data_IF_172727355845
#
_entry.id   IF_172727355845
#
_cell.length_a   1.000
_cell.length_b   1.000
_cell.length_c   1.000
_cell.angle_alpha   90.00
_cell.angle_beta   90.00
_cell.angle_gamma   90.00
#
_symmetry.space_group_name_H-M   'P 1'
#
loop_
_entity.id
_entity.type
_entity.pdbx_description
1 polymer ?
#
# COMPACT_ATOMS: atom_id res chain seq x y z
N UNK A 1 -26.34 19.76 -29.86
CA UNK A 1 -24.50 19.67 -30.23
C UNK A 1 -24.04 19.78 -28.68
N UNK A 2 -24.11 21.21 -28.13
CA UNK A 2 -23.70 21.06 -26.54
C UNK A 2 -23.89 20.29 -25.92
N UNK A 3 -25.19 19.95 -25.66
CA UNK A 3 -25.94 19.08 -24.91
C UNK A 3 -25.19 17.50 -24.24
N UNK A 4 -24.69 17.38 -25.68
CA UNK A 4 -24.04 15.48 -26.15
C UNK A 4 -23.31 15.51 -25.82
N UNK A 5 -22.25 17.08 -26.33
CA UNK A 5 -20.69 16.98 -25.71
C UNK A 5 -20.28 17.09 -23.82
N UNK A 6 -21.21 16.94 -23.42
CA UNK A 6 -21.71 17.33 -21.84
C UNK A 6 -21.28 16.42 -21.16
N UNK A 7 -22.74 15.92 -21.92
CA UNK A 7 -22.62 14.20 -21.46
C UNK A 7 -21.56 13.63 -22.06
N UNK A 8 -21.45 13.24 -23.53
CA UNK A 8 -20.05 13.05 -23.30
C UNK A 8 -19.28 12.49 -22.34
N UNK A 9 -18.69 14.27 -22.16
CA UNK A 9 -17.87 14.51 -20.73
C UNK A 9 -17.85 14.28 -19.37
N UNK A 10 -19.32 14.64 -18.80
CA UNK A 10 -19.65 13.26 -17.70
C UNK A 10 -19.74 11.73 -17.61
N UNK A 11 -19.87 11.27 -18.81
CA UNK A 11 -19.79 9.87 -18.99
C UNK A 11 -18.34 9.22 -18.78
N UNK A 12 -17.39 10.35 -18.93
CA UNK A 12 -15.67 9.95 -18.97
C UNK A 12 -15.86 10.04 -17.57
N UNK A 13 -16.04 11.61 -17.16
CA UNK A 13 -15.08 12.39 -15.51
C UNK A 13 -15.99 10.91 -14.36
N UNK A 14 -17.07 10.59 -14.57
CA UNK A 14 -17.51 9.89 -13.26
C UNK A 14 -16.77 8.91 -12.99
N UNK A 15 -16.07 8.05 -14.01
CA UNK A 15 -15.34 6.56 -14.00
C UNK A 15 -13.91 7.56 -13.43
N UNK A 16 -13.20 8.17 -13.61
CA UNK A 16 -12.07 8.77 -12.99
C UNK A 16 -12.65 8.76 -12.10
N UNK A 17 -13.35 9.72 -11.20
CA UNK A 17 -13.65 10.27 -10.02
C UNK A 17 -13.48 9.11 -8.76
N UNK A 18 -14.79 8.00 -9.82
CA UNK A 18 -14.66 6.77 -9.26
C UNK A 18 -13.17 5.66 -9.21
N UNK A 19 -12.18 6.13 -10.24
CA UNK A 19 -11.48 5.51 -10.14
C UNK A 19 -10.46 6.10 -8.95
N UNK A 20 -10.07 7.12 -8.94
CA UNK A 20 -9.47 8.40 -8.01
C UNK A 20 -10.00 8.02 -6.74
N UNK A 21 -11.07 7.95 -6.16
CA UNK A 21 -11.38 8.06 -5.16
C UNK A 21 -11.06 6.38 -4.55
N UNK A 22 -11.25 5.47 -5.40
CA UNK A 22 -11.01 3.74 -4.79
C UNK A 22 -9.87 3.81 -5.03
N UNK A 23 -8.74 4.30 -5.45
CA UNK A 23 -7.25 4.58 -5.39
C UNK A 23 -6.80 4.74 -3.81
N UNK A 24 -7.66 5.38 -2.56
CA UNK A 24 -6.46 5.53 -1.68
C UNK A 24 -7.11 4.37 -0.76
N UNK A 25 -7.87 3.23 -1.27
CA UNK A 25 -8.08 2.22 -0.63
C UNK A 25 -6.87 1.31 -0.71
N UNK A 26 -6.39 1.38 -1.92
CA UNK A 26 -5.43 1.02 -1.93
C UNK A 26 -3.85 1.11 -1.31
N UNK A 27 -3.92 2.68 -1.08
CA UNK A 27 -2.80 3.36 0.23
C UNK A 27 -3.20 3.25 1.52
N UNK A 28 -4.05 1.66 1.64
CA UNK A 28 -3.46 1.50 3.22
C UNK A 28 -3.07 0.12 3.39
N UNK A 29 -2.11 0.47 5.09
CA UNK A 29 -1.37 -0.44 5.46
C UNK A 29 -1.85 -1.88 5.69
N UNK A 30 -2.95 -1.96 5.77
CA UNK A 30 -3.71 -3.19 5.28
C UNK A 30 -3.38 -4.24 4.48
N UNK A 31 -4.09 -2.79 3.18
CA UNK A 31 -3.54 -3.56 1.65
C UNK A 31 -1.95 -4.33 1.44
N UNK A 32 -0.97 -3.94 1.94
CA UNK A 32 0.10 -4.37 1.64
C UNK A 32 0.50 -5.02 2.86
N UNK A 33 -0.20 -5.41 3.96
CA UNK A 33 0.28 -6.51 5.18
C UNK A 33 -0.65 -7.85 4.97
N UNK A 34 -1.65 -7.82 4.48
CA UNK A 34 -2.48 -8.96 3.81
C UNK A 34 -2.00 -9.25 2.26
N UNK A 35 -1.34 -8.58 1.16
CA UNK A 35 -0.74 -8.89 0.24
C UNK A 35 0.49 -10.02 0.90
N UNK A 36 1.29 -9.55 1.85
CA UNK A 36 2.02 -9.82 2.10
C UNK A 36 2.29 -11.54 2.96
N UNK A 37 1.02 -11.44 3.56
CA UNK A 37 0.62 -12.46 4.58
C UNK A 37 0.22 -13.85 3.73
N UNK A 38 -0.57 -13.33 2.65
CA UNK A 38 -1.97 -14.10 1.85
C UNK A 38 -0.39 -15.03 0.79
N UNK A 39 0.79 -14.38 0.31
CA UNK A 39 1.65 -14.95 -0.50
C UNK A 39 3.19 -15.93 0.37
N UNK A 40 2.34 -15.95 1.84
CA UNK A 40 3.33 -16.30 2.86
C UNK A 40 5.13 -16.00 2.57
N UNK A 41 5.12 -15.14 2.07
CA UNK A 41 6.65 -14.47 1.70
C UNK A 41 7.55 -14.18 2.65
N UNK A 42 6.90 -13.90 4.30
CA UNK A 42 8.51 -13.96 5.38
C UNK A 42 9.07 -14.73 5.48
N UNK A 43 9.12 -16.18 5.33
CA UNK A 43 10.28 -17.14 5.55
C UNK A 43 10.88 -17.10 4.34
N UNK A 44 10.47 -16.41 3.20
CA UNK A 44 11.56 -16.31 2.24
C UNK A 44 12.77 -14.82 1.73
N UNK A 45 12.08 -14.17 2.46
CA UNK A 45 12.45 -13.09 2.52
C UNK A 45 14.37 -12.99 3.08
N UNK A 46 14.66 -13.12 4.10
CA UNK A 46 16.30 -13.52 4.56
C UNK A 46 16.54 -14.40 3.43
N UNK A 47 16.38 -15.45 3.52
CA UNK A 47 17.24 -16.40 2.15
C UNK A 47 17.44 -16.16 1.60
N UNK A 48 16.18 -15.42 0.31
CA UNK A 48 16.05 -15.01 -0.83
C UNK A 48 17.07 -13.78 -1.03
N UNK A 49 16.53 -12.95 -0.17
CA UNK A 49 16.69 -11.40 -0.62
C UNK A 49 18.16 -10.95 0.27
N UNK A 50 18.43 -11.80 1.15
CA UNK A 50 19.95 -11.15 1.89
C UNK A 50 21.26 -11.29 1.40
N UNK A 51 21.59 -12.39 0.24
CA UNK A 51 22.33 -12.69 -0.97
C UNK A 51 22.24 -11.58 -2.07
N UNK A 52 20.91 -11.66 -2.38
CA UNK A 52 20.93 -10.52 -3.12
C UNK A 52 21.65 -9.06 -2.98
N UNK A 53 20.88 -8.60 -2.11
CA UNK A 53 21.76 -7.38 -2.01
C UNK A 53 23.07 -7.37 -1.11
N UNK A 54 23.23 -8.02 -0.90
CA UNK A 54 25.08 -8.40 -0.50
C UNK A 54 25.52 -8.17 -1.67
N UNK A 55 25.55 -9.09 -2.86
CA UNK A 55 25.87 -9.29 -4.49
C UNK A 55 26.09 -7.76 -4.71
N UNK A 56 24.86 -7.28 -4.60
CA UNK A 56 24.43 -5.80 -5.43
C UNK A 56 25.58 -4.78 -4.90
N UNK A 57 26.15 -5.25 -3.46
CA UNK A 57 27.10 -4.05 -2.91
C UNK A 57 28.59 -4.53 -3.41
N UNK A 58 28.89 -5.30 -4.73
CA UNK A 58 29.93 -5.44 -5.28
C UNK A 58 31.03 -5.60 -4.25
N UNK A 59 30.67 -6.62 -2.92
CA UNK A 59 31.66 -7.39 -1.95
C UNK A 59 31.30 -8.72 -2.55
N UNK A 60 31.59 -9.20 -3.31
CA UNK A 60 31.84 -10.74 -3.67
C UNK A 60 31.93 -11.65 -2.97
N UNK A 61 33.05 -11.09 -1.50
CA UNK A 61 33.78 -12.17 -0.55
C UNK A 61 32.96 -11.64 0.53
N UNK A 62 31.52 -11.58 0.15
CA UNK A 62 31.23 -11.49 1.41
C UNK A 62 30.83 -13.01 2.30
N UNK A 63 30.42 -13.46 3.56
CA UNK A 63 30.25 -14.71 3.98
C UNK A 63 29.25 -15.41 3.86
N UNK A 64 27.97 -14.44 3.74
CA UNK A 64 26.71 -15.00 3.47
C UNK A 64 26.69 -15.89 2.34
N UNK A 65 27.16 -15.28 1.37
CA UNK A 65 26.85 -16.14 -0.41
C UNK A 65 27.97 -17.13 -0.26
N UNK A 66 29.16 -16.97 0.74
CA UNK A 66 30.30 -18.37 0.76
C UNK A 66 29.68 -19.13 1.48
N UNK A 67 28.67 -18.89 2.77
CA UNK A 67 28.11 -19.93 3.36
C UNK A 67 26.80 -20.80 2.79
N UNK A 68 26.36 -19.87 1.78
CA UNK A 68 25.00 -20.64 0.88
C UNK A 68 25.72 -20.83 0.10
N UNK A 69 26.88 -20.60 -0.91
CA UNK A 69 26.93 -21.74 -2.00
C UNK A 69 27.75 -23.00 -1.33
N UNK A 70 28.25 -22.74 -0.17
CA UNK A 70 28.86 -23.98 0.46
C UNK A 70 27.75 -25.50 1.12
N UNK A 71 26.55 -24.65 1.46
CA UNK A 71 25.28 -25.35 2.11
C UNK A 71 24.88 -25.82 1.18
N UNK A 72 24.19 -25.20 0.10
CA UNK A 72 23.33 -25.28 -0.54
C UNK A 72 22.13 -24.18 -0.20
N UNK A 73 21.03 -23.97 -1.21
CA UNK A 73 20.17 -23.41 -0.92
C UNK A 73 18.73 -24.01 0.55
N UNK A 74 19.02 -25.02 0.51
CA UNK A 74 17.95 -25.61 1.45
C UNK A 74 18.30 -25.52 2.97
N UNK A 75 19.49 -25.99 3.07
CA UNK A 75 19.82 -25.36 4.13
C UNK A 75 20.73 -24.30 4.76
N UNK A 76 20.74 -23.30 4.06
CA UNK A 76 20.86 -21.78 3.62
C UNK A 76 19.52 -21.33 4.28
N UNK A 77 18.33 -21.57 4.14
CA UNK A 77 16.89 -21.36 4.68
C UNK A 77 16.77 -21.91 6.20
N UNK A 78 17.55 -23.09 6.26
CA UNK A 78 17.31 -23.70 7.70
C UNK A 78 18.15 -22.69 8.68
N UNK A 79 19.64 -22.66 8.36
CA UNK A 79 20.57 -21.89 8.83
C UNK A 79 19.53 -20.11 8.92
N UNK A 80 19.45 -19.16 8.14
CA UNK A 80 18.84 -18.00 8.17
C UNK A 80 17.53 -18.29 9.10
N UNK A 81 16.69 -19.05 9.04
CA UNK A 81 15.45 -18.79 9.70
C UNK A 81 15.55 -19.63 11.22
N UNK A 82 16.96 -19.91 11.78
CA UNK A 82 17.50 -19.75 12.90
C UNK A 82 17.86 -18.75 13.36
N UNK A 83 18.95 -17.61 12.86
CA UNK A 83 19.65 -17.02 13.21
C UNK A 83 18.43 -15.32 12.88
N UNK A 84 17.62 -15.44 11.87
CA UNK A 84 16.70 -14.66 11.81
C UNK A 84 15.14 -15.42 11.78
N UNK A 85 14.06 -15.36 12.51
CA UNK A 85 12.92 -16.22 12.82
C UNK A 85 11.90 -15.18 11.65
N UNK A 86 11.26 -15.86 10.61
CA UNK A 86 10.16 -14.85 10.40
C UNK A 86 9.25 -13.92 11.09
N UNK A 87 8.99 -14.66 11.88
CA UNK A 87 8.12 -13.55 12.92
C UNK A 87 8.48 -12.51 13.12
N UNK A 88 9.67 -11.82 13.45
CA UNK A 88 10.72 -11.51 13.76
C UNK A 88 10.74 -10.03 12.23
N UNK A 89 10.92 -10.91 11.35
CA UNK A 89 11.01 -10.39 9.93
C UNK A 89 9.55 -9.37 9.90
N UNK A 90 8.60 -10.59 9.80
CA UNK A 90 7.18 -9.76 9.92
C UNK A 90 6.86 -8.91 10.32
N UNK A 91 7.08 -8.64 11.85
CA UNK A 91 6.72 -7.55 12.60
C UNK A 91 7.45 -6.61 12.72
N UNK A 92 8.68 -6.48 11.86
CA UNK A 92 9.72 -5.66 11.23
C UNK A 92 9.22 -4.49 10.27
N UNK A 93 9.08 -5.77 9.03
CA UNK A 93 8.34 -5.37 7.68
C UNK A 93 6.57 -4.43 7.92
N UNK A 94 6.07 -5.13 8.96
CA UNK A 94 4.65 -4.70 9.24
C UNK A 94 4.67 -3.35 9.98
N UNK A 95 5.68 -3.09 10.43
CA UNK A 95 6.10 -1.83 11.59
C UNK A 95 6.96 -1.08 10.39
N UNK A 96 7.05 -1.45 9.59
CA UNK A 96 8.24 -0.28 8.52
C UNK A 96 6.84 0.20 7.46
N UNK A 97 5.81 -0.76 7.17
CA UNK A 97 4.59 -0.38 6.47
C UNK A 97 3.84 0.82 7.11
N UNK A 98 3.39 0.63 8.61
CA UNK A 98 2.58 1.11 9.54
C UNK A 98 3.50 2.45 9.75
N UNK A 99 4.67 2.84 10.12
CA UNK A 99 5.20 4.16 9.95
C UNK A 99 5.21 4.78 8.59
N UNK A 100 5.49 4.24 7.77
CA UNK A 100 5.96 4.74 6.52
C UNK A 100 4.13 5.19 6.30
N UNK A 101 3.31 4.80 6.16
CA UNK A 101 1.57 5.30 6.07
C UNK A 101 1.29 6.13 7.24
N UNK A 102 1.78 6.22 8.83
CA UNK A 102 1.30 7.26 9.58
C UNK A 102 2.50 8.31 9.02
N UNK A 103 3.74 8.45 8.72
CA UNK A 103 4.21 9.37 8.30
C UNK A 103 3.56 10.08 6.97
N UNK A 104 3.13 9.33 6.09
CA UNK A 104 2.67 10.11 4.40
C UNK A 104 1.04 10.50 4.96
N UNK A 105 0.44 10.02 6.09
CA UNK A 105 -1.15 11.13 6.38
C UNK A 105 -0.44 11.64 7.54
N UNK A 106 0.29 11.77 8.09
CA UNK A 106 1.07 13.12 8.23
C UNK A 106 0.93 12.86 9.83
N UNK A 107 0.43 11.78 10.65
CA UNK A 107 0.60 11.25 12.14
C UNK A 107 1.78 11.36 12.65
N UNK A 108 2.95 11.31 11.91
CA UNK A 108 4.78 10.94 12.24
C UNK A 108 5.08 12.33 11.44
N UNK A 109 6.33 12.86 11.98
CA UNK A 109 7.10 13.95 11.54
C UNK A 109 8.19 13.11 11.12
N UNK A 110 8.40 12.12 10.66
CA UNK A 110 9.71 10.66 10.62
C UNK A 110 9.54 9.97 10.15
N UNK A 111 10.23 9.21 9.42
CA UNK A 111 10.05 7.58 9.18
C UNK A 111 11.44 7.19 9.83
N UNK A 112 11.35 7.56 11.04
CA UNK A 112 13.04 7.31 11.76
C UNK A 112 12.87 6.09 12.51
N UNK A 113 11.82 5.36 12.88
CA UNK A 113 11.94 4.54 13.77
C UNK A 113 12.91 2.99 13.20
N UNK A 114 13.65 3.59 14.26
CA UNK A 114 14.88 2.17 14.16
C UNK A 114 13.94 0.82 14.17
N UNK A 115 14.95 -0.32 13.34
CA UNK A 115 14.77 -1.58 13.50
C UNK A 115 15.03 -2.17 14.72
N UNK A 116 14.25 -2.72 15.39
CA UNK A 116 14.37 -3.81 16.38
C UNK A 116 15.27 -5.04 16.35
N UNK A 117 16.88 -4.67 16.28
CA UNK A 117 17.40 -6.05 16.20
C UNK A 117 17.98 -6.45 17.55
N UNK A 118 16.94 -6.05 18.50
CA UNK A 118 17.84 -7.05 20.05
C UNK A 118 17.65 -8.50 20.12
N UNK A 119 16.50 -9.37 18.94
CA UNK A 119 16.04 -10.56 18.70
C UNK A 119 17.01 -10.92 17.75
N UNK A 120 17.30 -10.61 16.74
CA UNK A 120 18.74 -10.81 15.96
C UNK A 120 19.68 -10.83 16.90
N UNK A 121 20.30 -9.93 17.08
CA UNK A 121 21.43 -9.93 18.04
C UNK A 121 21.19 -11.29 19.09
N UNK A 122 20.60 -10.89 20.36
CA UNK A 122 20.23 -12.30 20.60
C UNK A 122 20.40 -13.68 20.00
N UNK A 123 20.18 -14.06 19.06
CA UNK A 123 20.40 -15.34 18.72
C UNK A 123 21.84 -15.29 18.30
N UNK A 124 22.08 -14.10 17.09
CA UNK A 124 23.97 -14.03 16.64
C UNK A 124 24.77 -14.46 17.94
N UNK A 125 24.75 -14.34 19.31
CA UNK A 125 25.15 -14.57 20.08
C UNK A 125 25.01 -15.92 21.05
N UNK A 126 23.76 -16.37 20.85
CA UNK A 126 23.63 -17.24 21.73
C UNK A 126 23.60 -18.75 21.27
N UNK A 127 22.39 -19.43 21.49
CA UNK A 127 22.76 -21.00 21.38
C UNK A 127 21.83 -21.39 19.90
N UNK A 128 21.09 -20.26 19.27
CA UNK A 128 21.20 -20.29 17.96
C UNK A 128 22.30 -20.45 16.68
N UNK A 129 23.08 -19.06 17.91
CA UNK A 129 24.20 -19.41 16.53
C UNK A 129 25.33 -20.69 16.75
N UNK A 130 25.41 -20.86 17.51
CA UNK A 130 26.03 -22.25 17.47
C UNK A 130 25.55 -23.46 17.10
N UNK A 131 23.95 -23.99 16.80
CA UNK A 131 23.03 -24.59 16.25
C UNK A 131 23.12 -23.83 14.39
N UNK A 132 23.62 -23.15 14.06
CA UNK A 132 23.39 -22.33 13.07
C UNK A 132 24.60 -22.49 12.38
N UNK A 133 26.20 -22.89 13.56
CA UNK A 133 27.14 -23.55 13.13
C UNK A 133 27.15 -24.44 12.64
N UNK A 134 26.63 -25.23 13.43
CA UNK A 134 27.02 -26.82 13.57
C UNK A 134 26.45 -27.18 12.16
N UNK A 135 25.01 -26.76 11.80
CA UNK A 135 24.04 -26.74 10.48
C UNK A 135 25.41 -26.88 9.49
N UNK A 136 25.88 -25.71 9.30
CA UNK A 136 26.73 -24.86 8.44
C UNK A 136 27.72 -26.44 8.21
N UNK A 137 28.68 -26.33 9.67
CA UNK A 137 29.71 -27.50 9.63
C UNK A 137 29.32 -28.81 9.25
N UNK A 138 28.42 -29.42 9.19
CA UNK A 138 27.53 -30.61 8.70
C UNK A 138 27.54 -30.69 7.67
N UNK A 139 26.28 -29.31 6.78
CA UNK A 139 25.81 -29.25 5.45
C UNK A 139 26.98 -29.11 4.51
N UNK A 140 28.09 -28.46 4.69
CA UNK A 140 29.52 -28.00 4.09
C UNK A 140 30.16 -29.06 3.11
N UNK A 141 30.55 -28.75 2.32
CA UNK A 141 31.03 -29.33 0.97
C UNK A 141 32.78 -29.58 1.61
N UNK A 142 33.13 -31.03 1.29
CA UNK A 142 34.61 -31.08 1.97
C UNK A 142 35.61 -30.32 1.52
N UNK A 143 36.45 -29.51 1.89
CA UNK A 143 37.08 -28.63 1.83
C UNK A 143 38.44 -29.50 0.65
N UNK A 144 38.94 -28.72 0.00
CA UNK A 144 39.87 -28.43 -1.02
C UNK A 144 41.57 -28.92 -0.25
N UNK A 145 42.44 -29.21 -0.63
CA UNK A 145 43.44 -29.19 -0.09
C UNK A 145 44.16 -27.11 0.00
N UNK A 146 44.04 -26.72 -0.84
CA UNK A 146 43.83 -25.24 -0.78
C UNK A 146 43.28 -24.73 0.44
N UNK A 147 42.29 -25.17 0.75
CA UNK A 147 41.09 -24.54 1.95
C UNK A 147 41.91 -24.78 2.95
N UNK A 148 42.44 -25.98 3.73
CA UNK A 148 42.66 -26.45 4.54
C UNK A 148 44.16 -25.96 4.60
N UNK A 149 44.84 -25.87 3.89
CA UNK A 149 46.33 -24.88 3.82
C UNK A 149 45.84 -24.19 4.16
N UNK A 150 44.98 -22.81 3.41
CA UNK A 150 44.45 -21.65 4.65
C UNK A 150 44.36 -21.62 5.52
N UNK A 151 43.22 -22.71 5.93
CA UNK A 151 42.80 -22.39 7.31
C UNK A 151 43.93 -22.92 7.93
N UNK A 152 44.51 -23.34 7.65
CA UNK A 152 46.25 -23.95 8.77
C UNK A 152 47.27 -22.24 8.86
N UNK A 153 47.06 -21.93 7.81
CA UNK A 153 47.27 -20.56 7.59
C UNK A 153 46.68 -19.21 8.90
N UNK A 154 45.80 -19.02 8.84
CA UNK A 154 44.85 -18.31 9.62
C UNK A 154 45.14 -19.05 10.98
N UNK A 155 45.04 -20.31 11.14
CA UNK A 155 45.47 -21.08 12.82
C UNK A 155 46.42 -19.97 13.06
N UNK A 156 47.87 -20.17 11.91
CA UNK A 156 49.02 -19.68 12.91
C UNK A 156 48.92 -18.53 13.08
N UNK A 157 48.37 -17.48 12.78
CA UNK A 157 48.11 -15.88 12.72
C UNK A 157 48.29 -15.12 11.57
N UNK A 158 48.98 -16.43 10.33
CA UNK A 158 49.14 -15.53 9.22
C UNK A 158 48.00 -15.43 7.88
N UNK A 159 47.41 -14.43 8.51
CA UNK A 159 46.56 -13.71 7.21
C UNK A 159 45.34 -13.95 7.77
N UNK A 160 45.00 -13.21 8.95
CA UNK A 160 44.13 -12.31 9.89
C UNK A 160 43.26 -11.91 8.50
N UNK A 161 43.44 -10.97 7.42
CA UNK A 161 42.80 -10.50 6.54
C UNK A 161 42.23 -11.68 5.65
N UNK A 162 42.62 -13.13 5.47
CA UNK A 162 42.18 -13.62 4.19
C UNK A 162 40.43 -14.35 4.51
N UNK A 163 39.71 -14.24 3.39
CA UNK A 163 38.63 -14.85 3.97
C UNK A 163 38.59 -16.13 3.88
N UNK A 164 37.31 -16.27 5.67
CA UNK A 164 37.70 -17.78 5.83
C UNK A 164 36.99 -18.45 5.00
N UNK A 165 37.31 -19.75 4.79
CA UNK A 165 36.87 -20.52 3.69
C UNK A 165 35.74 -21.55 4.30
N UNK A 166 34.06 -21.66 4.06
CA UNK A 166 33.45 -22.23 4.58
C UNK A 166 33.36 -23.73 4.26
N UNK A 167 34.05 -24.82 4.47
CA UNK A 167 33.84 -26.13 4.66
C UNK A 167 34.19 -27.29 5.08
N UNK A 168 34.24 -28.63 5.61
CA UNK A 168 34.18 -29.49 6.43
C UNK A 168 35.20 -30.41 5.91
N UNK A 169 36.22 -30.25 6.83
CA UNK A 169 37.64 -30.74 7.11
C UNK A 169 37.54 -32.17 7.06
N UNK A 170 38.48 -33.11 6.08
CA UNK A 170 38.21 -34.18 6.42
C UNK A 170 39.43 -35.27 7.35
N UNK A 171 39.03 -35.65 8.65
CA UNK A 171 39.64 -36.24 9.46
C UNK A 171 40.42 -35.22 10.47
N UNK A 172 40.17 -33.68 10.91
CA UNK A 172 40.84 -33.24 11.50
C UNK A 172 40.08 -32.34 12.29
N UNK A 173 40.39 -33.08 13.69
CA UNK A 173 38.99 -32.49 14.44
C UNK A 173 39.62 -31.27 15.41
N UNK A 174 41.05 -30.80 15.01
CA UNK A 174 41.63 -29.69 15.88
C UNK A 174 41.62 -28.26 14.48
N UNK A 175 41.75 -28.81 13.39
CA UNK A 175 40.67 -27.97 12.48
C UNK A 175 38.79 -27.69 12.68
N UNK A 176 38.41 -28.55 12.86
CA UNK A 176 37.26 -28.70 12.41
C UNK A 176 36.65 -27.74 13.54
N UNK A 177 37.15 -27.54 14.84
CA UNK A 177 37.05 -27.14 16.11
C UNK A 177 37.24 -25.92 16.02
N UNK A 178 38.45 -25.15 15.31
CA UNK A 178 39.22 -24.01 14.97
C UNK A 178 37.74 -23.52 14.02
N UNK A 179 37.48 -24.08 12.95
CA UNK A 179 36.84 -23.73 12.16
C UNK A 179 35.14 -22.73 13.25
N UNK A 180 34.75 -24.11 13.46
CA UNK A 180 33.30 -23.59 14.67
C UNK A 180 34.33 -22.18 15.42
N UNK A 181 34.63 -22.21 15.85
CA UNK A 181 35.19 -21.09 16.66
C UNK A 181 35.21 -19.77 15.74
N UNK A 182 35.90 -19.40 14.76
CA UNK A 182 36.21 -18.53 14.05
C UNK A 182 34.85 -18.62 13.42
N UNK A 183 34.01 -19.14 13.03
CA UNK A 183 32.72 -18.70 12.51
C UNK A 183 31.51 -18.04 13.18
N UNK A 184 31.69 -18.87 15.07
CA UNK A 184 31.20 -18.29 16.10
C UNK A 184 31.28 -16.98 16.05
N UNK A 185 32.73 -16.53 16.19
CA UNK A 185 33.41 -15.24 16.44
C UNK A 185 32.88 -14.17 15.61
N UNK A 186 32.98 -14.85 14.11
CA UNK A 186 32.24 -13.84 13.21
C UNK A 186 31.16 -13.61 13.20
N UNK A 187 29.76 -14.65 14.12
CA UNK A 187 28.55 -14.29 13.91
C UNK A 187 28.32 -13.22 15.23
N UNK A 188 29.41 -13.69 16.40
CA UNK A 188 29.23 -12.31 16.94
C UNK A 188 30.28 -10.92 16.83
N UNK A 189 30.66 -10.82 16.10
CA UNK A 189 31.37 -9.61 15.28
C UNK A 189 30.05 -8.96 14.25
N UNK A 190 29.63 -9.63 13.97
CA UNK A 190 28.17 -9.48 13.19
C UNK A 190 27.14 -8.52 14.09
N UNK A 191 26.69 -9.22 15.48
CA UNK A 191 26.11 -8.86 15.96
C UNK A 191 26.47 -7.62 17.09
N UNK A 192 27.99 -7.62 16.93
CA UNK A 192 28.14 -5.93 17.79
C UNK A 192 28.25 -4.74 16.72
N UNK A 193 28.59 -5.38 15.75
CA UNK A 193 28.14 -4.50 14.50
C UNK A 193 27.26 -3.87 14.43
N UNK A 194 26.12 -4.74 14.38
CA UNK A 194 24.03 -4.72 14.32
C UNK A 194 24.28 -3.71 15.45
N UNK A 195 24.86 -3.94 16.55
CA UNK A 195 24.32 -3.00 18.29
C UNK A 195 25.39 -1.71 17.82
N UNK A 196 26.11 -1.34 17.35
CA UNK A 196 26.79 -0.31 17.06
C UNK A 196 25.87 0.90 15.56
N UNK A 197 25.50 0.37 14.71
CA UNK A 197 24.91 0.89 13.90
C UNK A 197 23.48 0.97 13.75
N UNK A 198 22.94 2.37 13.96
CA UNK A 198 21.66 2.43 13.98
C UNK A 198 21.11 2.42 12.56
N UNK A 199 20.48 1.15 12.09
CA UNK A 199 19.65 0.58 10.70
C UNK A 199 18.50 1.99 10.54
N UNK A 200 18.67 3.19 10.27
CA UNK A 200 17.68 4.01 9.99
C UNK A 200 16.84 3.56 8.26
N UNK A 201 15.48 3.56 8.47
CA UNK A 201 14.88 3.27 7.12
C UNK A 201 15.09 4.08 6.02
N UNK A 202 15.71 5.45 5.88
CA UNK A 202 15.69 6.24 5.36
C UNK A 202 17.49 5.75 4.83
N UNK A 203 18.10 5.70 5.23
CA UNK A 203 19.68 5.21 5.07
C UNK A 203 19.63 3.92 3.93
N UNK A 204 18.30 2.87 3.98
CA UNK A 204 18.43 2.10 3.12
C UNK A 204 17.52 2.42 1.84
N UNK A 205 17.02 3.36 1.54
CA UNK A 205 16.15 3.91 0.79
C UNK A 205 17.43 5.09 -0.29
N UNK A 206 18.53 5.35 0.12
CA UNK A 206 19.17 6.17 -1.15
C UNK A 206 19.36 7.34 0.20
N UNK A 207 18.85 7.35 1.45
CA UNK A 207 19.73 8.91 2.14
C UNK A 207 19.32 10.09 1.96
N UNK A 208 19.66 11.10 1.51
CA UNK A 208 19.35 12.51 1.66
C UNK A 208 18.13 12.95 0.41
N UNK A 209 18.82 12.30 -0.86
CA UNK A 209 17.62 12.63 -2.38
C UNK A 209 16.50 12.28 -1.93
N UNK A 210 16.34 10.70 -1.51
CA UNK A 210 15.43 9.42 -0.95
C UNK A 210 14.39 10.95 -0.05
N UNK A 211 15.12 11.76 0.62
CA UNK A 211 14.25 11.85 2.15
C UNK A 211 13.46 13.46 1.10
N UNK A 212 13.92 14.08 0.09
CA UNK A 212 13.84 15.32 -0.52
C UNK A 212 12.27 14.94 -1.23
N UNK A 213 12.83 13.40 -2.08
CA UNK A 213 11.51 13.59 -2.75
C UNK A 213 10.71 12.73 -2.05
N UNK A 214 10.75 11.78 -0.81
CA UNK A 214 9.33 11.74 -0.45
C UNK A 214 8.99 12.79 0.69
N UNK A 215 9.47 14.44 0.98
CA UNK A 215 8.61 14.79 1.66
C UNK A 215 7.67 15.92 0.55
N UNK A 216 8.24 15.55 -0.53
CA UNK A 216 7.42 16.12 -2.21
C UNK A 216 6.37 15.20 -2.56
N UNK A 217 6.62 14.06 -2.05
CA UNK A 217 5.58 13.22 -2.54
C UNK A 217 3.90 13.05 -1.15
N UNK A 218 4.59 13.29 -0.19
CA UNK A 218 4.08 13.64 1.34
C UNK A 218 3.20 14.39 1.02
N UNK A 219 3.57 15.79 0.60
CA UNK A 219 2.97 16.85 0.52
C UNK A 219 1.66 17.03 -0.83
N UNK A 220 1.95 15.67 -2.08
CA UNK A 220 1.14 15.77 -2.37
C UNK A 220 0.20 14.50 -2.88
N UNK A 221 0.30 13.89 -1.63
CA UNK A 221 -0.96 13.01 -0.91
C UNK A 221 -1.74 13.25 0.28
N UNK A 222 -1.30 14.09 1.07
CA UNK A 222 -2.13 14.63 2.33
C UNK A 222 -2.80 15.53 1.24
N UNK A 223 -2.55 16.50 0.15
CA UNK A 223 -3.48 17.41 -0.92
C UNK A 223 -4.76 16.39 -1.32
N UNK A 224 -4.74 15.02 -1.67
CA UNK A 224 -5.38 14.37 -2.75
C UNK A 224 -6.33 13.97 -1.63
N UNK A 225 -6.82 14.05 -0.80
CA UNK A 225 -8.40 13.83 -0.27
C UNK A 225 -9.49 15.21 -0.67
N UNK A 226 -8.63 16.32 -0.51
CA UNK A 226 -9.22 17.57 -0.82
C UNK A 226 -9.56 17.43 -2.78
N UNK A 227 -8.77 17.27 -3.22
CA UNK A 227 -9.08 16.96 -4.89
C UNK A 227 -10.12 15.85 -5.00
N UNK A 228 -9.94 14.81 -4.35
CA UNK A 228 -11.43 13.76 -4.56
C UNK A 228 -12.72 14.60 -4.34
N UNK A 229 -13.10 15.70 -3.61
CA UNK A 229 -14.14 16.10 -3.84
C UNK A 229 -14.47 17.16 -5.09
N UNK A 230 -13.68 17.58 -5.37
CA UNK A 230 -13.51 18.39 -6.52
C UNK A 230 -13.87 17.32 -7.92
N UNK A 231 -12.83 16.20 -7.86
CA UNK A 231 -13.70 15.38 -9.12
C UNK A 231 -14.54 14.70 -8.86
N UNK A 232 -15.67 14.86 -7.59
CA UNK A 232 -17.19 14.40 -7.51
C UNK A 232 -17.71 15.48 -7.68
N UNK A 233 -17.39 16.91 -7.43
CA UNK A 233 -18.48 18.31 -7.55
C UNK A 233 -18.18 18.12 -9.32
N UNK A 234 -17.36 18.41 -9.84
CA UNK A 234 -17.23 19.23 -11.80
C UNK A 234 -18.30 18.16 -12.32
N UNK A 235 -18.85 16.10 -11.98
CA UNK A 235 -19.35 15.88 -13.08
C UNK A 235 -20.86 16.13 -12.43
N UNK A 236 -20.89 16.62 -11.51
CA UNK A 236 -22.21 16.82 -10.57
C UNK A 236 -22.61 18.27 -10.96
N UNK A 237 -21.60 18.82 -10.75
CA UNK A 237 -22.14 20.55 -11.51
C UNK A 237 -22.61 20.71 -13.02
N UNK A 238 -21.39 19.60 -13.42
CA UNK A 238 -22.24 19.63 -15.65
C UNK A 238 -23.35 19.02 -15.74
N UNK A 239 -23.73 18.05 -14.47
CA UNK A 239 -24.92 17.74 -14.59
C UNK A 239 -25.66 18.01 -14.21
N UNK A 240 -25.94 19.22 -13.26
CA UNK A 240 -26.77 19.78 -12.83
C UNK A 240 -26.98 21.12 -14.06
N UNK A 241 -25.92 21.66 -15.17
CA UNK A 241 -26.08 22.44 -15.81
C UNK A 241 -26.68 21.75 -17.09
N UNK A 242 -26.56 20.60 -17.36
CA UNK A 242 -27.28 19.88 -18.74
C UNK A 242 -28.77 19.88 -18.10
N UNK A 243 -28.93 19.34 -17.02
CA UNK A 243 -30.77 19.69 -16.34
C UNK A 243 -30.99 20.63 -16.58
N UNK A 244 -30.66 21.76 -16.03
CA UNK A 244 -30.85 22.91 -16.46
C UNK A 244 -31.43 23.44 -18.04
N UNK A 245 -30.03 23.05 -18.96
CA UNK A 245 -30.28 23.71 -20.31
C UNK A 245 -31.43 22.74 -20.73
N UNK A 246 -31.30 21.49 -20.46
CA UNK A 246 -31.96 20.53 -21.23
C UNK A 246 -33.13 20.08 -20.98
N UNK A 247 -33.66 20.01 -19.36
CA UNK A 247 -34.26 19.02 -19.02
C UNK A 247 -36.05 20.15 -19.08
N UNK A 248 -36.60 20.02 -19.93
CA UNK A 248 -37.98 20.40 -20.08
C UNK A 248 -39.35 19.83 -19.37
N UNK A 249 -38.43 18.41 -19.26
CA UNK A 249 -39.93 17.52 -18.48
C UNK A 249 -39.16 16.45 -17.77
N UNK A 250 -39.91 16.00 -17.06
CA UNK A 250 -39.31 14.93 -15.89
C UNK A 250 -38.92 13.75 -16.04
N UNK A 251 -40.05 13.60 -17.68
CA UNK A 251 -39.69 12.46 -18.51
C UNK A 251 -37.77 12.55 -19.07
N UNK A 252 -37.84 13.65 -19.86
CA UNK A 252 -36.55 13.74 -20.39
C UNK A 252 -35.57 14.13 -19.28
N UNK A 253 -35.49 14.27 -18.34
CA UNK A 253 -34.88 14.06 -16.79
C UNK A 253 -34.03 12.91 -16.60
N UNK A 254 -34.77 11.96 -16.42
CA UNK A 254 -34.85 10.75 -16.06
C UNK A 254 -34.49 9.59 -17.30
N UNK A 255 -34.68 10.22 -18.44
CA UNK A 255 -33.98 9.65 -19.43
C UNK A 255 -32.33 9.65 -19.78
N UNK A 256 -32.39 11.32 -19.87
CA UNK A 256 -30.80 11.80 -19.94
C UNK A 256 -29.80 11.34 -18.95
N UNK A 257 -29.98 11.86 -17.60
CA UNK A 257 -29.38 11.21 -16.36
C UNK A 257 -29.11 9.85 -15.94
N UNK A 258 -30.27 8.99 -16.38
CA UNK A 258 -30.17 7.40 -16.31
C UNK A 258 -29.32 6.78 -17.51
N UNK A 259 -29.41 7.28 -18.71
CA UNK A 259 -28.44 7.00 -19.49
C UNK A 259 -26.58 7.04 -19.06
N UNK A 260 -27.03 7.91 -19.05
CA UNK A 260 -25.64 8.53 -18.38
C UNK A 260 -24.82 8.15 -17.13
N UNK A 261 -25.43 7.88 -15.99
CA UNK A 261 -25.18 7.06 -15.09
C UNK A 261 -25.14 5.69 -15.30
N UNK A 262 -25.57 4.65 -16.13
CA UNK A 262 -25.58 3.64 -16.75
C UNK A 262 -24.45 3.18 -17.17
N UNK A 263 -24.40 4.16 -18.65
CA UNK A 263 -22.89 4.42 -19.30
C UNK A 263 -22.00 4.78 -18.47
N UNK A 264 -21.84 5.36 -17.73
CA UNK A 264 -20.37 5.80 -16.60
C UNK A 264 -20.38 4.59 -15.82
N UNK A 265 -21.28 3.94 -14.89
CA UNK A 265 -21.10 2.61 -14.14
C UNK A 265 -20.57 1.69 -15.18
N UNK A 266 -20.73 1.34 -16.46
CA UNK A 266 -19.91 0.11 -17.29
C UNK A 266 -18.87 0.88 -17.47
N UNK A 267 -18.79 1.74 -18.06
CA UNK A 267 -17.42 2.53 -17.98
C UNK A 267 -16.40 2.45 -17.04
N UNK A 268 -17.06 2.58 -15.83
CA UNK A 268 -16.04 2.08 -14.42
C UNK A 268 -15.52 1.15 -14.91
N UNK A 269 -16.34 0.02 -15.13
CA UNK A 269 -15.69 -1.43 -15.32
C UNK A 269 -14.62 -1.45 -15.69
N UNK A 270 -14.23 -0.87 -17.17
CA UNK A 270 -13.31 -1.41 -18.07
C UNK A 270 -12.26 -1.41 -17.40
N UNK A 271 -11.34 -0.63 -16.22
CA UNK A 271 -10.15 -0.97 -16.12
C UNK A 271 -10.06 -1.81 -15.12
N UNK A 272 -10.96 -2.47 -14.42
CA UNK A 272 -10.81 -3.93 -13.78
C UNK A 272 -10.77 -5.02 -14.72
N UNK A 273 -11.35 -5.14 -16.04
CA UNK A 273 -10.90 -5.87 -16.99
C UNK A 273 -9.46 -5.92 -17.52
N UNK A 274 -9.32 -4.79 -17.57
CA UNK A 274 -7.56 -4.49 -18.38
C UNK A 274 -6.88 -4.63 -17.43
N UNK A 275 -6.80 -4.52 -16.14
CA UNK A 275 -5.79 -4.26 -15.22
C UNK A 275 -4.39 -5.51 -14.97
N UNK A 276 -5.56 -6.54 -14.97
CA UNK A 276 -5.34 -8.22 -15.02
C UNK A 276 -4.37 -8.25 -15.87
N UNK A 277 -4.82 -8.12 -17.29
CA UNK A 277 -3.83 -8.67 -18.23
C UNK A 277 -3.06 -7.37 -18.64
N UNK A 278 -3.02 -6.44 -17.89
CA UNK A 278 -1.57 -5.98 -18.03
C UNK A 278 -1.02 -6.13 -16.49
N UNK A 279 -1.14 -6.56 -15.71
CA UNK A 279 0.06 -7.23 -14.55
C UNK A 279 0.64 -8.40 -15.46
N UNK A 280 -0.40 -9.13 -16.19
CA UNK A 280 0.23 -10.31 -17.11
C UNK A 280 1.26 -9.76 -17.98
N UNK A 281 1.45 -8.68 -18.89
CA UNK A 281 2.08 -8.66 -19.53
C UNK A 281 2.94 -7.60 -19.51
N UNK A 282 2.92 -7.16 -17.94
CA UNK A 282 4.20 -6.13 -17.65
C UNK A 282 5.52 -7.31 -16.95
N UNK A 283 5.13 -8.53 -16.33
CA UNK A 283 6.06 -9.30 -16.22
C UNK A 283 7.03 -10.02 -17.69
N UNK A 284 5.92 -10.14 -19.04
CA UNK A 284 6.82 -10.76 -20.40
C UNK A 284 7.98 -9.57 -20.88
N UNK A 285 7.69 -7.84 -20.85
CA UNK A 285 8.94 -7.65 -20.85
C UNK A 285 10.27 -7.48 -20.17
N UNK A 286 10.90 -7.52 -20.94
CA UNK A 286 12.62 -7.71 -20.96
C UNK A 286 13.36 -6.84 -19.55
N UNK A 287 12.92 -6.36 -18.88
CA UNK A 287 13.10 -5.44 -17.86
C UNK A 287 13.68 -6.14 -16.75
N UNK A 288 12.94 -7.66 -16.28
CA UNK A 288 13.27 -8.90 -15.22
C UNK A 288 14.27 -9.84 -15.90
N UNK A 289 13.90 -9.98 -17.42
CA UNK A 289 15.16 -11.13 -17.93
C UNK A 289 16.39 -10.62 -18.05
N UNK A 290 16.36 -9.13 -18.56
CA UNK A 290 17.40 -8.66 -19.06
C UNK A 290 18.67 -8.07 -17.84
N UNK A 291 17.76 -7.48 -16.25
CA UNK A 291 18.07 -6.69 -16.05
C UNK A 291 19.36 -7.30 -15.10
N UNK A 292 19.77 -8.02 -15.18
CA UNK A 292 20.93 -8.62 -14.18
C UNK A 292 21.33 -10.28 -13.83
N UNK A 293 22.19 -10.57 -13.41
CA UNK A 293 22.28 -12.23 -13.38
C UNK A 293 21.79 -12.21 -11.94
N UNK A 294 20.66 -11.93 -11.54
CA UNK A 294 19.88 -12.69 -10.44
C UNK A 294 19.51 -14.14 -10.83
N UNK A 295 20.06 -14.60 -9.61
CA UNK A 295 19.80 -16.04 -9.45
C UNK A 295 18.02 -16.38 -9.52
N UNK A 296 17.90 -17.75 -10.35
CA UNK A 296 16.49 -17.65 -10.93
C UNK A 296 15.25 -17.60 -9.41
N UNK A 297 15.67 -18.32 -8.21
CA UNK A 297 15.23 -18.48 -7.19
C UNK A 297 14.94 -16.30 -6.79
N UNK A 298 15.86 -15.66 -6.93
CA UNK A 298 15.35 -14.80 -6.26
C UNK A 298 14.48 -13.84 -7.48
N UNK A 299 14.52 -13.96 -8.94
CA UNK A 299 13.34 -13.96 -9.65
C UNK A 299 12.26 -14.44 -8.98
N UNK A 300 12.09 -15.52 -9.32
CA UNK A 300 11.25 -16.32 -8.93
C UNK A 300 10.38 -15.48 -7.62
N UNK A 301 10.49 -15.64 -6.61
CA UNK A 301 10.47 -14.66 -5.16
C UNK A 301 10.08 -12.90 -5.60
N UNK A 302 10.66 -12.48 -6.45
CA UNK A 302 10.38 -11.03 -6.41
C UNK A 302 8.96 -11.49 -7.49
N UNK A 303 8.77 -12.06 -8.46
CA UNK A 303 7.43 -12.35 -9.23
C UNK A 303 6.74 -12.78 -8.02
N UNK A 304 6.85 -13.55 -7.36
CA UNK A 304 5.52 -14.00 -6.25
C UNK A 304 5.39 -12.52 -5.21
N UNK A 305 6.38 -11.98 -4.98
CA UNK A 305 6.21 -10.71 -4.32
C UNK A 305 5.19 -9.53 -4.94
N UNK A 306 5.72 -9.52 -5.87
CA UNK A 306 5.41 -8.38 -6.88
C UNK A 306 3.65 -8.68 -7.46
N UNK A 307 3.67 -9.69 -7.91
CA UNK A 307 2.15 -10.62 -8.15
C UNK A 307 1.07 -10.31 -6.79
N UNK A 308 1.43 -10.82 -6.01
CA UNK A 308 1.02 -10.82 -4.67
C UNK A 308 0.45 -8.95 -4.41
N UNK A 309 1.19 -8.44 -4.13
CA UNK A 309 0.97 -7.07 -3.83
C UNK A 309 -0.12 -6.11 -4.90
N UNK A 310 0.41 -6.97 -6.32
CA UNK A 310 -0.47 -6.37 -7.25
C UNK A 310 -2.12 -6.71 -6.91
N UNK A 311 -2.24 -8.26 -6.21
CA UNK A 311 -3.50 -8.66 -6.27
C UNK A 311 -3.75 -8.54 -5.40
N UNK A 312 -3.46 -8.06 -4.42
CA UNK A 312 -4.12 -7.65 -3.11
C UNK A 312 -4.42 -5.95 -3.28
N UNK A 313 -3.54 -5.72 -4.00
CA UNK A 313 -4.47 -3.72 -4.69
C UNK A 313 -5.30 -4.05 -5.40
N UNK A 314 -5.29 -4.64 -6.21
CA UNK A 314 -5.98 -5.03 -7.20
C UNK A 314 -7.64 -5.34 -6.28
N UNK A 315 -7.06 -6.22 -5.44
CA UNK A 315 -8.69 -6.75 -4.46
C UNK A 315 -9.43 -5.16 -4.05
N UNK A 316 -8.66 -4.83 -3.04
CA UNK A 316 -8.74 -3.88 -2.41
C UNK A 316 -9.46 -2.34 -3.22
N UNK A 317 -8.55 -1.83 -4.75
CA UNK A 317 -9.48 -1.35 -5.51
C UNK A 317 -10.65 -1.77 -5.99
N UNK A 318 -10.94 -2.95 -6.20
CA UNK A 318 -12.26 -3.63 -6.85
C UNK A 318 -13.55 -3.29 -6.18
N UNK A 319 -13.11 -3.84 -5.14
CA UNK A 319 -14.46 -3.81 -4.43
C UNK A 319 -15.38 -2.43 -4.44
N UNK A 320 -14.73 -1.23 -3.92
CA UNK A 320 -15.46 0.08 -3.90
C UNK A 320 -15.64 0.40 -5.57
N UNK A 321 -15.01 0.16 -6.25
CA UNK A 321 -15.25 0.84 -7.81
C UNK A 321 -16.48 -0.08 -8.38
N UNK A 322 -16.48 -1.26 -8.01
CA UNK A 322 -18.17 -2.54 -8.64
C UNK A 322 -19.03 -1.97 -7.65
N UNK A 323 -18.59 -1.89 -6.17
CA UNK A 323 -20.31 -1.36 -5.13
C UNK A 323 -20.24 -0.18 -6.10
N UNK A 324 -19.31 1.14 -6.04
CA UNK A 324 -19.81 2.49 -6.98
C UNK A 324 -20.58 2.13 -8.11
N UNK A 325 -20.11 1.27 -9.20
CA UNK A 325 -20.11 1.02 -10.39
C UNK A 325 -21.66 1.07 -10.37
N UNK A 326 -22.06 -0.24 -9.69
CA UNK A 326 -23.42 -0.88 -9.28
C UNK A 326 -24.25 -0.14 -9.30
N UNK A 327 -24.03 0.46 -7.71
CA UNK A 327 -25.06 1.77 -7.42
C UNK A 327 -25.03 2.84 -8.52
N UNK A 328 -24.25 3.36 -9.59
CA UNK A 328 -24.48 4.22 -10.65
C UNK A 328 -25.37 3.57 -11.70
N UNK A 329 -25.31 2.19 -11.80
CA UNK A 329 -25.92 1.40 -13.19
C UNK A 329 -27.60 1.25 -12.23
N UNK A 330 -27.77 0.85 -10.81
CA UNK A 330 -28.85 0.90 -10.49
C UNK A 330 -29.61 1.98 -10.56
N UNK A 331 -29.09 3.25 -9.71
CA UNK A 331 -29.86 4.10 -9.41
C UNK A 331 -30.44 4.75 -11.27
N UNK A 332 -29.44 4.90 -12.21
CA UNK A 332 -29.74 4.77 -13.79
C UNK A 332 -30.97 3.74 -14.02
N UNK A 333 -31.04 3.00 -13.59
CA UNK A 333 -32.25 2.20 -14.28
C UNK A 333 -33.30 3.06 -13.38
N UNK A 334 -33.35 2.97 -11.97
CA UNK A 334 -34.23 3.41 -11.16
C UNK A 334 -34.79 4.51 -12.18
N UNK A 335 -34.13 5.70 -12.45
CA UNK A 335 -34.26 7.23 -13.73
C UNK A 335 -34.96 6.99 -14.67
N UNK A 336 -34.16 5.38 -15.20
CA UNK A 336 -34.83 4.89 -16.86
C UNK A 336 -36.32 4.62 -16.25
N UNK A 337 -36.69 3.98 -15.17
CA UNK A 337 -37.46 3.26 -14.94
C UNK A 337 -39.01 4.06 -14.62
N UNK A 338 -38.83 5.25 -14.00
CA UNK A 338 -39.57 6.27 -13.54
C UNK A 338 -40.09 7.23 -14.65
N UNK A 339 -38.93 7.86 -15.36
CA UNK A 339 -38.90 8.01 -16.16
C UNK A 339 -39.91 7.94 -17.77
N UNK A 340 -39.97 6.16 -17.95
CA UNK A 340 -40.79 5.32 -18.54
C UNK A 340 -42.78 5.44 -18.24
N UNK A 341 -42.63 5.52 -16.50
CA UNK A 341 -44.44 5.52 -15.98
C UNK A 341 -44.40 6.82 -15.80
N UNK A 342 -43.58 7.94 -16.38
CA UNK A 342 -44.58 9.61 -15.79
C UNK A 342 -45.18 9.65 -16.91
N UNK A 343 -46.34 10.02 -16.54
CA UNK A 343 -47.49 10.70 -17.52
C UNK A 343 -47.02 11.43 -17.89
N UNK A 344 -47.32 11.64 -19.50
CA UNK A 344 -47.25 13.05 -20.74
C UNK A 344 -47.95 13.72 -19.49
N UNK A 345 -47.29 15.05 -19.26
CA UNK A 345 -47.67 16.39 -18.63
C UNK A 345 -48.69 16.92 -19.93
N UNK A 346 -50.07 17.40 -19.73
CA UNK A 346 -50.42 18.02 -20.41
C UNK A 346 -50.25 19.12 -21.02
N UNK A 347 -49.03 19.44 -22.65
CA UNK A 347 -48.88 20.42 -23.01
C UNK A 347 -49.94 21.30 -22.19
N UNK A 348 -49.71 22.39 -22.01
CA UNK A 348 -50.23 23.60 -21.25
C UNK A 348 -51.01 24.29 -22.90
N UNK A 349 -51.51 23.46 -23.57
CA UNK A 349 -52.36 24.23 -24.67
C UNK A 349 -52.70 25.58 -24.46
N UNK A 350 -51.72 25.95 -25.58
CA UNK A 350 -51.19 27.85 -25.29
C UNK A 350 -52.43 28.78 -25.11
N UNK A 351 -53.31 28.92 -23.97
CA UNK A 351 -54.82 29.15 -24.03
C UNK A 351 -54.98 30.81 -24.91
N UNK A 352 -55.60 30.35 -26.25
CA UNK A 352 -55.18 31.11 -26.92
C UNK A 352 -55.30 32.50 -26.91
N UNK A 353 -54.28 33.15 -27.25
CA UNK A 353 -54.62 34.50 -26.66
C UNK A 353 -56.03 34.89 -27.35
N UNK A 354 -56.48 35.98 -26.36
CA UNK A 354 -58.02 36.40 -26.14
C UNK A 354 -58.36 37.04 -27.45
N UNK A 355 -58.87 36.64 -28.40
CA UNK A 355 -58.93 36.91 -29.81
C UNK A 355 -59.17 38.75 -29.43
N UNK A 356 -57.99 39.92 -29.93
CA UNK A 356 -58.05 40.84 -29.85
C UNK A 356 -59.39 41.55 -30.73
N UNK A 357 -60.51 42.22 -30.10
CA UNK A 357 -61.54 42.54 -30.75
C UNK A 357 -60.68 43.52 -31.91
N UNK A 358 -60.37 43.26 -32.85
CA UNK A 358 -59.57 44.29 -34.17
C UNK A 358 -61.36 45.06 -34.21
N UNK A 359 -61.25 46.17 -33.40
CA UNK A 359 -61.48 48.01 -33.86
C UNK A 359 -62.12 48.40 -32.75
N UNK A 360 -60.74 49.05 -32.43
CA UNK A 360 -60.76 50.59 -31.61
C UNK A 360 -59.33 51.35 -32.13
N UNK A 361 -59.59 52.59 -32.77
CA UNK A 361 -59.06 53.41 -33.57
C UNK A 361 -58.58 54.63 -32.30
N UNK A 362 -57.42 54.15 -31.57
CA UNK A 362 -57.01 55.09 -30.48
C UNK A 362 -56.31 56.27 -31.28
N UNK A 363 -56.78 57.41 -31.31
CA UNK A 363 -56.28 58.84 -31.22
C UNK A 363 -54.71 58.85 -30.01
N UNK A 364 -53.85 59.39 -30.70
CA UNK A 364 -52.26 59.45 -30.05
C UNK A 364 -52.72 60.63 -29.01
N UNK A 365 -52.61 60.63 -27.67
CA UNK A 365 -52.71 61.81 -26.54
C UNK A 365 -51.37 62.76 -26.34
N UNK A 366 -51.72 63.28 -26.43
CA UNK A 366 -50.38 64.41 -26.38
C UNK A 366 -49.71 64.27 -24.92
N UNK A 367 -48.49 64.69 -25.09
CA UNK A 367 -47.27 65.29 -24.33
C UNK A 367 -47.81 66.03 -23.33
N UNK A 368 -47.92 65.47 -22.18
CA UNK A 368 -47.17 66.58 -20.88
C UNK A 368 -46.85 66.51 -19.40
N UNK A 369 -45.33 66.11 -19.21
CA UNK A 369 -45.11 66.18 -17.79
C UNK A 369 -45.79 65.86 -16.51
N UNK A 370 -45.24 65.02 -15.29
CA UNK A 370 -44.60 65.75 -14.16
C UNK A 370 -43.96 64.88 -13.92
N UNK A 371 -43.24 65.74 -13.25
CA UNK A 371 -41.83 64.81 -12.24
C UNK A 371 -42.76 64.41 -10.65
N UNK A 372 -42.42 63.34 -10.43
CA UNK A 372 -42.50 62.94 -9.02
C UNK A 372 -41.17 62.17 -8.40
N UNK A 373 -40.62 62.64 -7.59
CA UNK A 373 -39.01 62.44 -6.48
C UNK A 373 -39.72 62.38 -5.48
N UNK A 374 -39.48 60.67 -4.92
CA UNK A 374 -39.87 60.26 -3.71
C UNK A 374 -39.60 58.73 -3.36
N UNK A 375 -38.92 58.82 -2.65
CA UNK A 375 -38.44 57.62 -1.11
C UNK A 375 -39.02 56.58 -1.30
N UNK A 376 -38.48 55.44 -1.08
CA UNK A 376 -38.25 54.37 -0.03
C UNK A 376 -37.37 53.37 -0.04
N UNK A 377 -36.04 53.76 0.42
CA UNK A 377 -35.28 52.59 1.41
C UNK A 377 -35.95 51.41 1.96
N UNK A 378 -35.83 50.38 1.15
CA UNK A 378 -36.16 48.73 1.99
C UNK A 378 -34.53 48.11 1.95
N UNK A 379 -33.61 48.43 2.48
CA UNK A 379 -32.66 47.80 3.17
C UNK A 379 -33.30 46.56 3.67
N UNK A 380 -33.67 45.47 3.07
CA UNK A 380 -34.15 44.18 4.23
C UNK A 380 -32.21 43.57 4.75
N UNK A 381 -32.74 43.86 5.92
CA UNK A 381 -31.62 43.47 7.03
C UNK A 381 -31.53 41.87 7.02
N UNK A 382 -30.61 40.74 6.75
CA UNK A 382 -30.95 39.52 7.25
C UNK A 382 -29.98 39.33 7.98
N UNK A 383 -31.04 38.56 9.29
CA UNK A 383 -30.12 38.57 10.72
C UNK A 383 -29.40 37.48 10.29
N UNK A 384 -28.00 37.38 9.93
CA UNK A 384 -27.06 36.31 10.07
C UNK A 384 -27.04 35.39 11.91
N UNK A 385 -27.97 34.82 11.98
CA UNK A 385 -27.77 34.27 13.38
C UNK A 385 -26.56 32.96 12.91
N UNK A 386 -24.91 33.60 13.15
CA UNK A 386 -24.09 32.85 13.81
C UNK A 386 -24.26 31.75 14.36
N UNK A 387 -25.64 30.47 14.24
CA UNK A 387 -25.35 29.54 15.11
C UNK A 387 -24.37 28.88 15.43
N UNK A 388 -22.99 29.27 16.51
CA UNK A 388 -22.49 28.41 16.84
C UNK A 388 -22.36 27.35 17.14
N UNK A 389 -21.72 26.28 16.36
CA UNK A 389 -22.60 24.90 16.09
C UNK A 389 -20.63 24.49 17.13
N UNK A 390 -21.22 24.26 18.18
CA UNK A 390 -20.17 23.22 19.28
C UNK A 390 -20.27 22.32 18.60
N UNK A 391 -19.28 21.75 18.45
CA UNK A 391 -18.20 20.59 18.28
C UNK A 391 -19.00 19.90 19.28
N UNK A 392 -19.74 18.95 18.85
CA UNK A 392 -19.59 17.81 19.84
C UNK A 392 -18.80 16.41 19.26
N UNK A 393 -17.49 16.67 19.82
CA UNK A 393 -16.57 15.23 19.21
C UNK A 393 -17.69 14.00 19.85
N UNK A 394 -18.08 13.49 18.81
CA UNK A 394 -18.55 12.15 19.49
C UNK A 394 -17.12 11.70 19.24
N UNK A 395 -16.79 10.62 20.51
CA UNK A 395 -16.28 10.30 21.06
C UNK A 395 -16.81 8.82 20.09
N UNK A 396 -15.84 8.59 18.93
CA UNK A 396 -15.46 7.21 18.53
C UNK A 396 -15.22 6.53 18.85
N UNK A 397 -16.14 5.37 19.21
CA UNK A 397 -15.43 4.11 20.54
C UNK A 397 -14.12 3.69 19.92
N UNK A 398 -13.36 3.51 21.31
CA UNK A 398 -11.99 2.33 22.05
C UNK A 398 -13.14 1.37 21.47
N UNK A 399 -12.66 0.44 20.52
CA UNK A 399 -11.96 -0.86 19.95
C UNK A 399 -11.58 -1.16 20.89
N UNK A 400 -12.06 -1.63 21.76
CA UNK A 400 -11.55 -3.13 23.12
C UNK A 400 -11.43 -3.76 22.36
N UNK A 401 -9.94 -4.01 21.54
CA UNK A 401 -9.71 -5.18 21.81
C UNK A 401 -9.52 -6.17 22.76
N UNK A 402 -10.49 -7.02 23.10
CA UNK A 402 -10.76 -8.24 23.70
C UNK A 402 -9.45 -8.66 23.45
N UNK A 403 -8.64 -8.86 24.05
CA UNK A 403 -7.62 -9.88 24.08
C UNK A 403 -8.04 -11.20 24.19
N UNK A 404 -7.98 -12.13 23.34
CA UNK A 404 -8.44 -13.50 23.86
C UNK A 404 -7.26 -14.59 24.05
N UNK A 405 -7.16 -13.86 25.86
CA UNK A 405 -6.43 -15.08 26.17
C UNK A 405 -6.58 -16.45 26.21
N UNK A 406 -5.38 -16.79 25.38
CA UNK A 406 -5.19 -18.18 25.05
C UNK A 406 -4.37 -18.21 26.63
N UNK A 407 -5.13 -19.94 26.86
CA UNK A 407 -4.97 -20.46 28.27
C UNK A 407 -3.73 -20.81 28.35
N UNK A 408 -2.73 -19.83 28.98
CA UNK A 408 -1.75 -20.25 29.98
C UNK A 408 -2.43 -22.21 30.48
N UNK A 409 -1.24 -22.74 30.30
CA UNK A 409 -1.57 -24.33 30.95
C UNK A 409 -0.56 -24.16 31.67
N UNK A 410 -1.13 -24.34 32.76
CA UNK A 410 -0.59 -24.15 34.22
C UNK A 410 0.57 -25.53 34.77
N UNK A 411 1.53 -25.41 34.43
CA UNK A 411 2.70 -26.04 34.66
C UNK A 411 3.06 -26.54 35.86
N UNK A 412 2.78 -27.91 36.26
CA UNK A 412 2.65 -28.31 37.76
C UNK A 412 4.16 -27.82 38.62
N UNK A 413 4.35 -27.47 39.49
CA UNK A 413 5.73 -27.38 40.05
C UNK A 413 6.53 -28.29 40.27
N UNK A 414 8.10 -28.07 40.17
CA UNK A 414 8.76 -29.26 40.01
C UNK A 414 9.14 -29.70 41.43
N UNK A 415 9.01 -31.01 41.56
CA UNK A 415 9.21 -31.92 43.25
C UNK A 415 10.64 -31.53 43.49
N UNK A 416 10.76 -31.48 44.41
CA UNK A 416 11.91 -31.58 45.93
C UNK A 416 12.93 -32.14 44.96
N UNK A 417 14.18 -31.67 45.31
CA UNK A 417 15.50 -31.97 44.95
C UNK A 417 15.72 -32.27 46.20
N UNK A 418 17.12 -33.65 46.54
CA UNK A 418 17.37 -34.08 47.80
C UNK A 418 18.42 -33.11 48.18
N UNK A 419 18.24 -32.97 49.44
CA UNK A 419 19.10 -32.04 50.47
C UNK A 419 20.59 -33.24 50.36
N UNK A 420 21.74 -32.90 50.12
CA UNK A 420 22.82 -33.71 50.09
C UNK A 420 23.55 -33.17 51.30
N UNK A 421 23.31 -34.10 52.44
CA UNK A 421 23.84 -33.48 53.51
C UNK A 421 25.19 -34.26 53.47
N UNK A 422 26.59 -33.66 53.84
CA UNK A 422 28.18 -34.18 53.48
C UNK A 422 28.15 -34.68 55.23
N UNK A 423 28.77 -35.56 55.08
CA UNK A 423 29.72 -36.33 56.20
C UNK A 423 30.78 -36.49 55.75
#
# INVERSE_FOLDING_TARGET
MLALLLAAIIVFLFPVAVWISSSFDLLKPGTFKDGLDDQNIYPDIVPVVLPAILAANNNPDNIVTRIRDSVGDEQWRAIAAELVPPEWVQAQVETGIDNYFAWLDGDSTAIDKMLDTQIVRQRLRGVQAERAVDLIMVSAKPCSVEEIARLRRIARGAGASDAIPVCHPPNDSDLTMLERQLLLDQLHHIADVIETQDVSLVGLFGGREARDTMLAQRLTFQSMPDFIALFYLVPLALTTLVVVLVVRSLKSFGRWTGWISIASGLIALIPLAILPLAIIGSFEGDSVVNGGKLDAETQLFLVRLTTGLLTSMFTAFSEPVLAQAFILVVLGLILLAIAAFAPNMPQYESIAAPQTPTGMNVTPPDEKTVIDDTASKRRRKFPLKLGALKSKSTAVGKQTYVAKSAAQEEQPPPDDAPTITQN
#
